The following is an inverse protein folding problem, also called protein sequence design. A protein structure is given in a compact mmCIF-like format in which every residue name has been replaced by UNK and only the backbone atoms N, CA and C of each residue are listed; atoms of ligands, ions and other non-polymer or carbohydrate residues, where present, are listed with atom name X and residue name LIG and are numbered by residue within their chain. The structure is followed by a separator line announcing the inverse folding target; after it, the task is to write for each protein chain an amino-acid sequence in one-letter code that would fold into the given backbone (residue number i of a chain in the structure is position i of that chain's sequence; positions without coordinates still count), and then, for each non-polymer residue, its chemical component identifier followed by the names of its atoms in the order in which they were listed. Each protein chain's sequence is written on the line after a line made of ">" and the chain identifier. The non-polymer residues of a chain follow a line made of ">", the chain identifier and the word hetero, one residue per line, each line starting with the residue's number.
data_IF_933261092748
#
_entry.id   IF_933261092748
#
_cell.length_a   1.000
_cell.length_b   1.000
_cell.length_c   1.000
_cell.angle_alpha   90.00
_cell.angle_beta   90.00
_cell.angle_gamma   90.00
#
_symmetry.space_group_name_H-M   'P 1'
#
loop_
_entity.id
_entity.type
_entity.pdbx_description
1 polymer ?
#
# COMPACT_ATOMS: atom_id res chain seq x y z
N UNK A 1 -14.76 -24.77 -2.17
CA UNK A 1 -15.69 -23.79 -0.95
C UNK A 1 -14.80 -22.54 -1.11
N UNK A 2 -15.30 -21.34 -1.42
CA UNK A 2 -14.70 -19.74 -1.64
C UNK A 2 -14.77 -19.23 0.02
N UNK A 3 -13.82 -18.72 0.32
CA UNK A 3 -13.38 -18.66 1.82
C UNK A 3 -13.06 -17.29 1.92
N UNK A 4 -13.93 -16.91 2.86
CA UNK A 4 -14.16 -15.04 3.05
C UNK A 4 -12.72 -14.64 3.69
N UNK A 5 -11.85 -13.78 2.67
CA UNK A 5 -10.66 -13.17 3.07
C UNK A 5 -11.24 -11.51 3.88
N UNK A 6 -10.39 -11.42 5.03
CA UNK A 6 -9.96 -10.03 5.59
C UNK A 6 -8.91 -9.54 5.61
N UNK A 7 -9.18 -8.56 4.70
CA UNK A 7 -8.34 -7.19 4.31
C UNK A 7 -8.42 -6.11 4.99
N UNK A 8 -6.89 -5.41 6.04
CA UNK A 8 -7.32 -4.80 6.42
C UNK A 8 -6.67 -3.40 5.53
N UNK A 9 -6.89 -2.33 5.58
CA UNK A 9 -6.30 -1.48 4.62
C UNK A 9 -6.05 0.07 5.75
N UNK A 10 -5.00 0.29 5.85
CA UNK A 10 -4.44 1.14 6.43
C UNK A 10 -3.53 2.64 5.79
N UNK A 11 -3.69 3.42 6.37
CA UNK A 11 -4.06 4.89 5.91
C UNK A 11 -2.64 5.33 6.69
N UNK A 12 -1.33 6.31 6.15
CA UNK A 12 0.05 6.53 7.24
C UNK A 12 -0.09 8.28 6.88
N UNK A 13 -0.13 9.11 7.62
CA UNK A 13 0.56 10.64 6.97
C UNK A 13 1.86 10.88 8.18
N UNK A 14 2.67 10.91 7.14
CA UNK A 14 3.93 11.77 7.82
C UNK A 14 4.36 10.10 8.70
N UNK A 15 4.39 9.25 8.73
CA UNK A 15 4.93 8.00 9.29
C UNK A 15 3.99 7.40 10.77
N UNK A 16 2.56 8.63 10.06
CA UNK A 16 1.62 7.66 11.66
C UNK A 16 0.53 7.45 11.17
N UNK A 17 -0.31 6.30 11.81
CA UNK A 17 -1.46 5.87 11.36
C UNK A 17 -2.59 6.88 11.96
N UNK A 18 -3.24 7.13 10.82
CA UNK A 18 -4.55 7.48 11.30
C UNK A 18 -5.75 6.49 10.38
N UNK A 19 -7.25 7.05 11.45
CA UNK A 19 -8.25 6.58 10.43
C UNK A 19 -8.35 7.81 9.55
N UNK A 20 -9.44 7.68 8.50
CA UNK A 20 -9.08 9.12 7.81
C UNK A 20 -10.54 8.42 7.13
N UNK A 21 -11.16 10.17 6.73
CA UNK A 21 -12.57 10.24 6.23
C UNK A 21 -12.17 10.76 4.85
N UNK A 22 -12.76 10.01 3.44
CA UNK A 22 -12.01 10.54 2.19
C UNK A 22 -10.76 11.39 2.08
N UNK A 23 -9.83 10.22 2.18
CA UNK A 23 -8.45 10.73 2.88
C UNK A 23 -8.14 11.64 3.06
N UNK A 24 -9.28 12.35 4.40
CA UNK A 24 -8.50 13.07 5.58
C UNK A 24 -7.97 12.66 6.24
N UNK A 25 -7.07 13.21 7.24
CA UNK A 25 -6.51 12.43 8.75
C UNK A 25 -8.32 12.92 9.62
N UNK A 26 -8.41 11.62 10.17
CA UNK A 26 -10.22 11.85 10.94
C UNK A 26 -9.60 11.79 12.34
N UNK A 27 -8.63 10.16 12.70
CA UNK A 27 -7.97 9.89 14.07
C UNK A 27 -7.03 9.31 13.73
N UNK A 28 -6.11 9.68 15.46
CA UNK A 28 -4.89 9.07 15.04
C UNK A 28 -4.91 7.35 15.92
N UNK A 29 -3.66 6.61 15.15
CA UNK A 29 -3.99 5.65 15.90
C UNK A 29 -2.43 4.76 16.41
N UNK A 30 -2.18 3.99 17.16
CA UNK A 30 -0.92 3.52 17.64
C UNK A 30 -0.61 2.11 16.99
N UNK A 31 0.54 1.88 16.02
CA UNK A 31 0.82 0.29 15.33
C UNK A 31 0.04 -0.86 16.29
N UNK A 32 0.48 -0.85 17.20
CA UNK A 32 -0.28 -1.56 18.56
C UNK A 32 -1.82 -2.30 18.56
N UNK A 33 -2.26 -1.12 18.04
CA UNK A 33 -3.71 -1.08 17.57
C UNK A 33 -4.18 -2.61 16.57
N UNK A 34 -2.99 -2.95 15.83
CA UNK A 34 -3.59 -3.81 14.71
C UNK A 34 -3.35 -5.45 15.19
N UNK A 35 -4.41 -5.76 14.78
CA UNK A 35 -3.88 -7.82 15.34
C UNK A 35 -3.88 -8.12 13.88
N UNK A 36 -2.20 -8.22 13.50
CA UNK A 36 -1.97 -8.97 12.45
C UNK A 36 -2.07 -10.44 12.14
N UNK A 37 -2.33 -11.40 13.48
CA UNK A 37 -2.83 -12.56 13.58
C UNK A 37 -3.88 -13.46 12.70
N UNK A 38 -5.08 -12.06 12.49
CA UNK A 38 -6.48 -13.06 12.51
C UNK A 38 -6.56 -11.84 11.00
N UNK A 39 -5.71 -11.52 10.18
CA UNK A 39 -5.89 -10.97 9.01
C UNK A 39 -5.25 -12.10 7.90
N UNK A 40 -6.03 -11.86 6.42
CA UNK A 40 -5.80 -12.37 5.08
C UNK A 40 -4.86 -11.46 4.33
N UNK A 41 -4.63 -10.34 4.16
CA UNK A 41 -4.08 -9.28 3.85
C UNK A 41 -4.07 -8.08 4.31
N UNK A 42 -2.83 -7.44 4.06
CA UNK A 42 -2.49 -6.34 4.13
C UNK A 42 -2.58 -5.09 3.18
N UNK A 43 -2.68 -3.86 3.71
CA UNK A 43 -2.77 -2.58 2.75
C UNK A 43 -2.50 -1.57 3.32
N UNK A 44 -1.25 -1.15 2.66
CA UNK A 44 -0.87 0.25 3.68
C UNK A 44 -0.89 1.40 2.21
N UNK A 45 -1.06 2.35 2.65
CA UNK A 45 -1.50 3.42 2.00
C UNK A 45 -0.22 4.98 2.82
N UNK A 46 0.63 5.85 1.70
CA UNK A 46 0.81 6.68 2.14
C UNK A 46 -0.12 7.95 1.76
N UNK A 47 -1.02 8.98 2.48
CA UNK A 47 -1.44 9.95 2.25
C UNK A 47 -0.93 11.21 2.39
N UNK A 48 0.28 11.04 2.59
CA UNK A 48 1.30 12.81 2.59
C UNK A 48 1.61 13.04 1.78
N UNK A 49 2.09 14.38 1.77
CA UNK A 49 2.13 15.29 0.43
C UNK A 49 3.28 14.88 0.14
N UNK A 50 4.28 15.14 0.57
CA UNK A 50 5.64 14.47 0.28
C UNK A 50 5.79 12.83 0.58
N UNK A 51 5.83 12.01 -0.45
CA UNK A 51 5.71 10.76 -1.13
C UNK A 51 7.36 9.95 -0.64
N UNK A 52 7.60 8.83 -0.46
CA UNK A 52 8.64 8.27 -0.20
C UNK A 52 9.75 8.81 0.40
N UNK A 53 8.94 9.49 1.59
CA UNK A 53 9.89 9.55 2.86
C UNK A 53 10.35 8.00 3.44
N UNK A 54 11.53 8.39 4.29
CA UNK A 54 12.18 7.51 5.00
C UNK A 54 11.15 6.85 6.30
N UNK A 55 10.29 7.78 6.57
CA UNK A 55 9.33 7.18 7.54
C UNK A 55 8.37 6.27 6.80
N UNK A 56 7.71 6.58 6.02
CA UNK A 56 6.91 5.58 5.17
C UNK A 56 7.96 4.50 4.69
N UNK A 57 9.16 4.36 4.12
CA UNK A 57 10.13 3.29 3.60
C UNK A 57 9.82 1.81 5.33
N UNK A 58 10.14 2.99 6.33
CA UNK A 58 10.42 1.90 7.48
C UNK A 58 9.31 1.28 7.30
N UNK A 59 7.97 1.97 7.67
CA UNK A 59 6.62 1.57 7.87
C UNK A 59 6.65 -0.04 7.07
N UNK A 60 6.84 0.09 5.88
CA UNK A 60 6.60 -1.09 4.82
C UNK A 60 7.99 -2.16 5.25
N UNK A 61 9.03 -1.58 5.52
CA UNK A 61 9.87 -2.76 6.56
C UNK A 61 9.54 -3.44 7.83
N UNK A 62 9.03 -2.64 8.55
CA UNK A 62 8.19 -2.92 9.80
C UNK A 62 7.29 -4.00 9.75
N UNK A 63 6.47 -3.81 8.37
CA UNK A 63 5.43 -4.61 8.36
C UNK A 63 5.53 -5.79 7.36
N UNK A 64 6.87 -5.52 6.49
CA UNK A 64 7.44 -6.65 5.46
C UNK A 64 8.00 -7.50 6.40
N UNK A 65 8.48 -7.17 7.80
CA UNK A 65 9.22 -7.97 8.63
C UNK A 65 8.35 -8.85 9.87
N UNK A 66 7.04 -8.42 9.89
CA UNK A 66 6.22 -8.72 11.29
C UNK A 66 4.87 -9.35 10.64
N UNK A 67 4.54 -9.12 9.53
CA UNK A 67 3.13 -9.38 9.14
C UNK A 67 3.78 -10.47 7.68
N UNK A 68 3.50 -11.90 7.52
CA UNK A 68 3.39 -13.09 7.51
C UNK A 68 2.30 -13.50 6.13
N UNK A 69 1.45 -12.07 6.13
CA UNK A 69 0.38 -11.88 5.02
C UNK A 69 0.59 -10.95 4.02
N UNK A 70 0.35 -11.19 2.56
CA UNK A 70 0.41 -10.77 1.41
C UNK A 70 0.36 -8.90 1.87
N UNK A 71 1.33 -8.01 1.54
CA UNK A 71 1.67 -6.89 2.18
C UNK A 71 1.44 -5.72 0.51
N UNK A 72 0.61 -5.15 0.48
CA UNK A 72 0.21 -4.28 -0.41
C UNK A 72 0.11 -3.15 -0.31
N UNK A 73 1.41 -2.07 -1.24
CA UNK A 73 1.66 -0.43 -0.67
C UNK A 73 1.04 0.49 -1.61
N UNK A 74 0.94 1.54 -1.31
CA UNK A 74 -0.02 2.54 -2.48
C UNK A 74 0.43 3.93 -2.16
N UNK A 75 -0.13 4.97 -2.57
CA UNK A 75 0.34 5.96 -2.63
C UNK A 75 0.45 7.04 -3.25
N UNK A 76 0.08 7.54 -4.33
CA UNK A 76 0.73 8.82 -5.52
C UNK A 76 1.82 8.02 -6.43
N UNK A 77 1.44 6.46 -6.59
CA UNK A 77 2.68 5.93 -7.30
C UNK A 77 2.36 6.41 -8.80
N UNK A 78 3.02 7.08 -9.52
CA UNK A 78 3.35 7.80 -10.99
C UNK A 78 4.43 7.24 -11.68
N UNK A 79 5.44 6.09 -11.00
CA UNK A 79 6.93 5.95 -12.21
C UNK A 79 6.82 4.55 -11.86
N UNK A 80 7.59 3.43 -12.72
CA UNK A 80 8.17 2.68 -12.31
C UNK A 80 9.10 2.55 -11.33
N UNK A 81 10.44 3.53 -11.19
CA UNK A 81 10.76 3.67 -10.20
C UNK A 81 10.47 3.92 -8.76
N UNK A 82 9.44 4.09 -8.99
CA UNK A 82 9.06 4.39 -7.29
C UNK A 82 8.14 3.41 -7.17
N UNK A 83 7.29 2.27 -8.12
CA UNK A 83 6.88 1.04 -7.73
C UNK A 83 7.94 0.21 -7.42
N UNK A 84 9.12 0.47 -8.01
CA UNK A 84 10.31 -0.25 -7.61
C UNK A 84 10.89 -0.19 -6.26
N UNK A 85 10.82 1.01 -6.09
CA UNK A 85 11.43 1.32 -4.52
C UNK A 85 10.28 0.86 -3.48
N UNK A 86 9.33 0.38 -3.72
CA UNK A 86 8.23 -0.12 -2.49
C UNK A 86 8.82 -1.67 -2.97
N UNK A 87 8.70 -2.61 -3.58
CA UNK A 87 8.91 -3.41 -4.21
C UNK A 87 10.52 -3.56 -3.32
N UNK A 88 11.20 -3.13 -3.72
CA UNK A 88 12.95 -3.41 -3.42
C UNK A 88 12.39 -3.39 -1.41
N UNK A 89 11.88 -2.88 -0.37
CA UNK A 89 11.91 -2.62 0.60
C UNK A 89 10.49 -3.51 1.23
N UNK A 90 10.10 -4.46 0.52
CA UNK A 90 9.03 -5.29 1.13
C UNK A 90 7.83 -5.51 0.44
N UNK A 91 7.17 -4.50 -0.05
CA UNK A 91 5.97 -4.56 -0.88
C UNK A 91 5.33 -5.65 -1.63
N UNK A 92 4.68 -6.66 -1.69
CA UNK A 92 4.39 -7.54 -2.36
C UNK A 92 3.84 -7.17 -3.41
N UNK A 93 2.22 -6.30 -3.52
CA UNK A 93 1.82 -5.96 -4.40
C UNK A 93 1.68 -4.23 -4.45
N UNK A 94 1.23 -3.43 -5.51
CA UNK A 94 1.35 -2.32 -5.28
C UNK A 94 -0.26 -1.76 -5.30
N UNK A 95 -0.62 -0.86 -5.20
CA UNK A 95 -2.08 -0.23 -5.20
C UNK A 95 -1.81 1.15 -5.81
N UNK A 96 -2.98 0.73 -6.71
CA UNK A 96 -2.72 2.06 -7.95
C UNK A 96 -3.85 2.66 -8.01
N UNK A 97 -3.95 3.90 -7.37
CA UNK A 97 -5.57 4.67 -7.78
C UNK A 97 -5.07 5.66 -8.43
N UNK A 98 -6.49 5.69 -9.37
CA UNK A 98 -6.27 6.99 -10.53
C UNK A 98 -7.25 6.86 -11.39
N UNK A 99 -6.78 7.57 -12.63
CA UNK A 99 -7.87 7.48 -13.61
C UNK A 99 -6.88 6.43 -14.49
N UNK A 100 -7.42 5.41 -15.02
CA UNK A 100 -6.76 4.29 -15.81
C UNK A 100 -6.41 4.36 -17.12
N UNK A 101 -6.90 5.47 -18.09
CA UNK A 101 -6.39 5.91 -18.92
C UNK A 101 -5.23 6.82 -18.94
N UNK A 102 -5.11 7.33 -17.69
CA UNK A 102 -3.62 8.47 -17.51
C UNK A 102 -2.36 7.60 -17.08
N UNK A 103 -2.91 6.23 -16.45
CA UNK A 103 -1.86 5.28 -15.79
C UNK A 103 -1.53 4.31 -16.39
N UNK A 104 -2.04 4.04 -18.05
CA UNK A 104 -2.20 2.31 -18.31
C UNK A 104 -0.52 2.23 -18.54
N UNK A 105 0.55 3.77 -19.19
CA UNK A 105 1.58 3.42 -19.16
C UNK A 105 2.18 3.04 -18.12
N UNK A 106 1.90 2.75 -16.64
CA UNK A 106 2.67 2.81 -15.64
C UNK A 106 2.31 1.68 -15.36
N UNK A 107 0.96 1.15 -15.22
CA UNK A 107 0.13 -0.47 -15.42
C UNK A 107 0.98 -1.11 -16.36
N UNK A 108 1.42 -1.17 -17.03
CA UNK A 108 1.96 -1.81 -18.27
C UNK A 108 3.31 -1.64 -18.12
N UNK A 109 4.21 -1.16 -17.66
CA UNK A 109 5.16 -1.10 -17.02
C UNK A 109 5.81 -2.48 -15.91
N UNK A 110 4.92 -1.66 -15.06
CA UNK A 110 4.99 -2.82 -13.87
C UNK A 110 4.45 -4.18 -13.98
N UNK A 111 3.16 -3.98 -15.14
CA UNK A 111 2.95 -6.03 -14.56
C UNK A 111 3.85 -6.04 -15.81
N UNK A 112 4.54 -5.54 -16.56
CA UNK A 112 5.73 -6.60 -17.90
C UNK A 112 6.83 -6.59 -16.77
N UNK A 113 7.10 -5.89 -15.53
CA UNK A 113 8.64 -6.62 -15.08
C UNK A 113 7.94 -7.60 -13.98
N UNK A 114 6.63 -7.31 -12.76
CA UNK A 114 6.84 -8.45 -11.98
C UNK A 114 5.51 -8.76 -12.11
N UNK A 115 4.52 -9.18 -13.43
CA UNK A 115 3.39 -9.37 -13.59
C UNK A 115 2.19 -9.08 -13.66
N UNK A 116 1.13 -9.16 -13.60
CA UNK A 116 -0.51 -8.71 -13.54
C UNK A 116 -0.95 -8.88 -12.24
N UNK A 117 -0.47 -9.48 -11.33
CA UNK A 117 -0.89 -10.24 -10.09
C UNK A 117 -0.23 -9.37 -9.23
N UNK A 118 0.97 -8.80 -9.11
CA UNK A 118 1.60 -7.53 -8.47
C UNK A 118 0.95 -5.99 -8.59
N UNK A 119 -0.68 -6.30 -8.89
CA UNK A 119 -1.11 -4.56 -8.82
C UNK A 119 -2.13 -4.98 -8.22
N UNK A 120 -2.80 -3.97 -7.66
CA UNK A 120 -4.26 -3.75 -7.15
C UNK A 120 -4.72 -2.79 -8.27
N UNK A 121 -5.87 -2.43 -8.55
CA UNK A 121 -6.23 -1.29 -9.11
C UNK A 121 -7.80 -0.84 -8.17
N UNK A 122 -7.27 0.66 -7.57
CA UNK A 122 -8.20 1.04 -6.75
C UNK A 122 -9.60 1.97 -7.88
N UNK A 123 -10.42 1.38 -7.28
CA UNK A 123 -11.50 2.17 -8.30
C UNK A 123 -12.40 3.06 -7.09
N UNK A 124 -12.42 4.30 -7.25
CA UNK A 124 -13.01 5.22 -6.33
C UNK A 124 -14.43 6.05 -6.96
#
# INVERSE_FOLDING_TARGET
>A
MLKKRIIISLTFLDGVLFRTKNFKPDHRYTKNFIDLLSIDELIIIDISKKKFSNEFINIIQYFSKNCFVPLSVGGGIKSLQEADLYFKNGADKILLNGNPSKEIGILKSISKKYGNQSIIQSLD
#
